data_IF_568083564143
#
_entry.id   IF_568083564143
#
_cell.length_a   1.000
_cell.length_b   1.000
_cell.length_c   1.000
_cell.angle_alpha   90.00
_cell.angle_beta   90.00
_cell.angle_gamma   90.00
#
_symmetry.space_group_name_H-M   'P 1'
#
loop_
_entity.id
_entity.type
_entity.pdbx_description
1 polymer ?
#
# COMPACT_ATOMS: atom_id res chain seq x y z
N UNK A 1 -7.58 -38.19 31.61
CA UNK A 1 -6.86 -37.63 29.90
C UNK A 1 -7.85 -36.33 29.53
N UNK A 2 -8.71 -36.73 28.93
CA UNK A 2 -9.76 -35.32 28.53
C UNK A 2 -9.50 -33.95 29.12
N UNK A 3 -10.08 -34.17 30.14
CA UNK A 3 -9.18 -32.82 31.14
C UNK A 3 -7.98 -32.04 31.02
N UNK A 4 -6.93 -33.18 30.57
CA UNK A 4 -5.69 -32.48 30.32
C UNK A 4 -5.65 -32.10 29.20
N UNK A 5 -5.81 -32.41 27.90
CA UNK A 5 -6.38 -32.28 26.36
C UNK A 5 -7.21 -31.28 26.64
N UNK A 6 -8.44 -30.71 27.26
CA UNK A 6 -9.35 -29.82 27.00
C UNK A 6 -8.43 -28.54 27.68
N UNK A 7 -7.14 -28.53 29.08
CA UNK A 7 -6.19 -27.27 29.15
C UNK A 7 -5.26 -27.20 28.07
N UNK A 8 -5.03 -28.22 27.37
CA UNK A 8 -3.58 -27.91 26.44
C UNK A 8 -4.46 -26.70 25.24
N UNK A 9 -5.96 -27.33 24.62
CA UNK A 9 -6.39 -26.72 23.74
C UNK A 9 -7.21 -24.79 24.07
N UNK A 10 -6.80 -25.10 25.84
CA UNK A 10 -7.68 -23.69 26.01
C UNK A 10 -6.20 -22.90 25.72
N UNK A 11 -5.00 -23.53 25.96
CA UNK A 11 -3.94 -22.55 26.45
C UNK A 11 -3.70 -22.18 24.74
N UNK A 12 -3.71 -23.02 23.79
CA UNK A 12 -3.18 -23.10 22.87
C UNK A 12 -4.43 -21.68 21.87
N UNK A 13 -5.16 -21.88 21.99
CA UNK A 13 -6.03 -21.01 21.71
C UNK A 13 -5.83 -19.94 22.27
N UNK A 14 -5.78 -19.84 23.65
CA UNK A 14 -5.41 -18.45 24.53
C UNK A 14 -3.95 -17.50 23.31
N UNK A 15 -2.73 -18.75 23.22
CA UNK A 15 -2.03 -17.96 22.97
C UNK A 15 -1.67 -18.11 21.39
N UNK A 16 -3.01 -17.72 20.43
CA UNK A 16 -3.21 -17.35 19.40
C UNK A 16 -4.13 -16.24 18.98
N UNK A 17 -4.80 -15.97 20.05
CA UNK A 17 -4.95 -14.85 20.54
C UNK A 17 -4.22 -13.50 20.99
N UNK A 18 -3.66 -13.95 21.39
CA UNK A 18 -2.56 -13.32 21.76
C UNK A 18 -1.46 -12.60 20.99
N UNK A 19 -1.43 -13.71 20.17
CA UNK A 19 -0.43 -13.51 18.64
C UNK A 19 -1.10 -12.65 17.72
N UNK A 20 -2.11 -13.18 17.76
CA UNK A 20 -2.96 -12.27 16.76
C UNK A 20 -3.27 -10.88 16.93
N UNK A 21 -3.00 -10.31 18.65
CA UNK A 21 -3.30 -9.15 19.07
C UNK A 21 -2.00 -8.15 18.77
N UNK A 22 -0.87 -9.17 19.04
CA UNK A 22 0.77 -8.27 19.08
C UNK A 22 1.09 -8.32 17.18
N UNK A 23 0.30 -9.19 16.58
CA UNK A 23 0.20 -8.72 15.08
C UNK A 23 -0.27 -7.61 14.71
N UNK A 24 -1.80 -7.61 14.97
CA UNK A 24 -2.11 -6.28 14.77
C UNK A 24 -1.87 -4.89 15.08
N UNK A 25 -1.04 -5.07 16.34
CA UNK A 25 -0.55 -4.16 17.10
C UNK A 25 0.82 -3.28 16.62
N UNK A 26 1.54 -4.14 16.08
CA UNK A 26 3.10 -4.17 15.84
C UNK A 26 2.77 -4.44 14.56
N UNK A 27 2.35 -4.63 13.52
CA UNK A 27 2.38 -4.85 12.46
C UNK A 27 2.84 -3.83 11.51
N UNK A 28 3.88 -2.89 10.99
CA UNK A 28 3.58 -1.43 10.57
C UNK A 28 2.50 -1.18 9.59
N UNK A 29 2.49 -2.37 8.83
CA UNK A 29 1.55 -2.21 7.42
C UNK A 29 0.32 -2.10 7.43
N UNK A 30 -0.40 -2.17 8.49
CA UNK A 30 -1.77 -2.02 8.86
C UNK A 30 -1.71 -0.07 9.22
N UNK A 31 -0.52 0.36 9.19
CA UNK A 31 -0.67 2.10 9.60
C UNK A 31 -1.03 2.29 11.12
N UNK A 32 -1.16 3.36 11.67
CA UNK A 32 -1.51 4.17 12.94
C UNK A 32 -3.09 4.08 13.42
N UNK A 33 -3.30 3.92 14.53
CA UNK A 33 -5.03 4.35 14.54
C UNK A 33 -4.69 6.26 14.98
N UNK A 34 -5.95 6.60 14.69
CA UNK A 34 -6.52 7.91 14.17
C UNK A 34 -6.18 8.77 15.94
N UNK A 35 -5.65 9.63 16.46
CA UNK A 35 -6.04 9.93 18.00
C UNK A 35 -6.79 11.39 17.83
N UNK A 36 -7.03 11.13 19.19
CA UNK A 36 -8.44 12.76 19.59
C UNK A 36 -8.07 14.00 19.03
N UNK A 37 -6.98 13.87 18.55
CA UNK A 37 -6.17 15.17 18.38
C UNK A 37 -6.39 15.25 16.78
N UNK A 38 -6.26 13.92 16.42
CA UNK A 38 -5.96 14.26 14.45
C UNK A 38 -7.62 13.87 14.60
N UNK A 39 -8.87 14.05 14.94
CA UNK A 39 -9.88 13.71 15.02
C UNK A 39 -10.51 14.97 15.21
N UNK A 40 -9.96 16.43 15.88
CA UNK A 40 -10.20 17.26 16.36
C UNK A 40 -9.85 18.15 14.98
N UNK A 41 -8.53 17.69 14.75
CA UNK A 41 -8.13 18.78 13.30
C UNK A 41 -8.59 18.44 12.36
N UNK A 42 -9.00 17.21 11.84
CA UNK A 42 -9.66 16.57 10.77
C UNK A 42 -11.45 17.11 10.91
N UNK A 43 -12.17 17.41 11.55
CA UNK A 43 -13.26 18.05 12.55
C UNK A 43 -13.05 19.71 11.52
N UNK A 44 -11.32 20.62 12.53
CA UNK A 44 -11.83 21.73 11.99
C UNK A 44 -10.91 21.93 10.51
N UNK A 45 -10.02 21.51 10.26
CA UNK A 45 -10.01 21.60 8.55
C UNK A 45 -11.13 21.40 7.60
N UNK A 46 -12.10 20.45 7.63
CA UNK A 46 -12.84 20.16 6.61
C UNK A 46 -14.31 19.47 6.97
N UNK A 47 -15.17 20.30 6.25
CA UNK A 47 -16.69 20.19 6.67
C UNK A 47 -17.26 18.63 6.31
N UNK A 48 -16.60 18.04 5.27
CA UNK A 48 -16.79 16.79 4.90
C UNK A 48 -16.56 15.46 6.27
N UNK A 49 -15.75 15.77 7.10
CA UNK A 49 -15.20 14.85 8.17
C UNK A 49 -16.32 15.16 9.11
N UNK A 50 -17.21 14.08 9.22
CA UNK A 50 -18.66 14.23 10.43
C UNK A 50 -19.04 12.84 10.81
N UNK A 51 -19.53 12.58 12.31
CA UNK A 51 -19.40 11.60 13.24
C UNK A 51 -18.33 10.83 13.34
N UNK A 52 -16.84 11.14 12.86
CA UNK A 52 -16.17 10.42 13.16
C UNK A 52 -15.65 9.43 10.86
N UNK A 53 -15.96 10.12 9.98
CA UNK A 53 -15.96 9.39 8.86
C UNK A 53 -15.92 10.49 8.15
N UNK A 54 -14.92 10.28 7.05
CA UNK A 54 -15.23 11.36 5.97
C UNK A 54 -16.27 10.77 4.88
N UNK A 55 -16.71 11.92 4.63
CA UNK A 55 -17.86 11.50 3.60
C UNK A 55 -17.11 12.54 2.19
N UNK A 56 -17.65 11.51 1.31
CA UNK A 56 -17.24 11.64 -0.25
C UNK A 56 -18.16 12.80 -0.46
N UNK A 57 -17.06 13.80 -1.49
CA UNK A 57 -17.68 15.10 -2.04
C UNK A 57 -18.81 15.03 -2.82
N UNK A 58 -20.43 15.23 -2.68
CA UNK A 58 -21.36 15.35 -2.91
C UNK A 58 -21.59 15.86 -4.32
N UNK A 59 -20.62 16.68 -4.59
CA UNK A 59 -20.31 17.11 -6.28
C UNK A 59 -19.29 16.15 -7.10
N UNK A 60 -18.84 15.65 -6.63
CA UNK A 60 -18.28 14.05 -7.05
C UNK A 60 -18.94 13.38 -7.47
N UNK A 61 -19.55 13.29 -8.68
CA UNK A 61 -20.13 12.06 -9.16
C UNK A 61 -18.92 10.79 -9.75
N UNK A 62 -18.53 10.01 -9.40
CA UNK A 62 -17.64 8.77 -9.01
C UNK A 62 -18.58 7.92 -10.36
N UNK A 63 -17.78 7.62 -11.62
CA UNK A 63 -18.38 6.77 -12.08
C UNK A 63 -18.07 5.09 -11.90
N UNK A 64 -18.43 5.09 -10.27
CA UNK A 64 -19.01 3.96 -9.68
C UNK A 64 -20.36 3.59 -10.00
N UNK A 65 -20.57 2.86 -10.98
CA UNK A 65 -21.99 2.38 -11.17
C UNK A 65 -21.82 1.48 -12.27
N UNK A 66 -21.26 1.48 -13.12
CA UNK A 66 -21.13 0.82 -14.72
C UNK A 66 -19.75 -0.61 -14.49
N UNK A 67 -21.13 -1.73 -14.46
CA UNK A 67 -19.82 -2.96 -14.20
C UNK A 67 -19.35 -2.51 -15.76
N UNK A 68 -18.40 -2.87 -15.72
CA UNK A 68 -17.47 -3.21 -16.80
C UNK A 68 -17.42 -4.13 -17.55
N UNK A 69 -18.42 -4.18 -19.19
CA UNK A 69 -18.60 -5.64 -19.84
C UNK A 69 -17.44 -6.13 -20.39
N UNK A 70 -16.01 -5.17 -19.96
CA UNK A 70 -14.69 -5.82 -20.20
C UNK A 70 -14.55 -7.04 -19.18
N UNK A 71 -14.80 -8.23 -19.78
CA UNK A 71 -14.56 -9.42 -19.56
C UNK A 71 -13.26 -9.59 -19.90
N UNK A 72 -12.30 -8.76 -19.61
CA UNK A 72 -10.58 -9.43 -19.73
C UNK A 72 -10.11 -10.75 -19.24
N UNK A 73 -10.20 -12.10 -19.70
CA UNK A 73 -9.90 -13.40 -19.36
C UNK A 73 -8.25 -13.59 -19.10
N UNK A 74 -7.34 -12.47 -20.15
CA UNK A 74 -5.94 -12.26 -19.62
C UNK A 74 -5.56 -11.69 -18.59
N UNK A 75 -5.97 -12.36 -17.04
CA UNK A 75 -5.45 -11.50 -16.08
C UNK A 75 -3.70 -11.42 -16.04
N UNK A 76 -2.98 -12.33 -16.82
CA UNK A 76 -2.05 -13.07 -16.31
C UNK A 76 -0.96 -12.88 -17.65
N UNK A 77 0.07 -11.82 -17.83
CA UNK A 77 0.94 -11.48 -19.56
C UNK A 77 1.55 -13.39 -19.41
N UNK A 78 1.43 -13.42 -20.70
CA UNK A 78 2.06 -14.62 -21.29
C UNK A 78 3.50 -14.28 -21.16
N UNK A 79 3.97 -13.29 -21.24
CA UNK A 79 6.16 -12.99 -21.13
C UNK A 79 6.22 -12.09 -20.04
N UNK A 80 7.57 -11.99 -20.12
CA UNK A 80 8.32 -10.95 -19.39
C UNK A 80 7.59 -9.45 -19.70
N UNK A 81 7.27 -8.47 -19.06
CA UNK A 81 6.76 -7.12 -19.41
C UNK A 81 8.66 -6.38 -19.52
N UNK A 82 8.43 -5.69 -20.74
CA UNK A 82 10.24 -4.84 -20.54
C UNK A 82 10.04 -4.03 -20.06
N UNK A 83 11.14 -3.91 -19.05
CA UNK A 83 11.21 -2.94 -18.38
C UNK A 83 13.15 -2.21 -18.62
N UNK A 84 12.76 -1.21 -18.77
CA UNK A 84 14.09 0.14 -18.87
C UNK A 84 14.87 -0.10 -17.36
N UNK A 85 15.65 -0.67 -17.25
CA UNK A 85 16.50 -0.36 -16.14
C UNK A 85 17.58 0.44 -15.83
N UNK A 86 17.28 1.29 -14.36
CA UNK A 86 17.81 2.70 -14.23
C UNK A 86 19.19 2.18 -13.32
N UNK A 87 20.20 1.82 -14.24
CA UNK A 87 21.51 1.90 -13.15
C UNK A 87 21.53 3.25 -12.60
N UNK A 88 21.07 4.78 -12.77
CA UNK A 88 21.52 5.67 -11.77
C UNK A 88 20.48 6.40 -12.26
N UNK A 89 19.95 7.38 -11.14
CA UNK A 89 18.82 8.60 -11.64
C UNK A 89 19.68 9.69 -11.54
N UNK A 90 19.89 9.80 -12.55
CA UNK A 90 20.50 11.85 -12.48
C UNK A 90 20.00 12.70 -12.23
N UNK A 91 20.00 13.40 -11.48
CA UNK A 91 19.05 14.75 -10.59
C UNK A 91 18.63 15.75 -11.66
N UNK A 92 17.56 16.22 -12.07
CA UNK A 92 17.35 16.90 -13.16
C UNK A 92 17.90 18.44 -12.82
N UNK A 93 18.36 19.15 -13.58
CA UNK A 93 18.80 21.04 -13.95
C UNK A 93 17.16 21.49 -13.18
N UNK A 94 17.31 22.69 -12.04
CA UNK A 94 16.34 23.13 -11.31
C UNK A 94 15.39 23.62 -12.05
N UNK A 95 15.35 24.01 -13.45
CA UNK A 95 14.60 24.81 -14.49
C UNK A 95 14.32 23.19 -15.22
N UNK A 96 14.11 22.31 -15.11
CA UNK A 96 13.89 21.00 -15.52
C UNK A 96 13.10 19.83 -15.10
N UNK A 97 11.93 19.91 -15.52
CA UNK A 97 10.86 18.58 -15.50
C UNK A 97 11.09 17.31 -15.89
N UNK A 98 11.48 16.73 -14.43
CA UNK A 98 11.75 15.13 -14.76
C UNK A 98 10.66 14.61 -14.36
N UNK A 99 9.91 13.46 -14.97
CA UNK A 99 9.53 12.32 -14.37
C UNK A 99 9.80 11.08 -14.42
N UNK A 100 10.19 10.20 -13.96
CA UNK A 100 10.53 8.46 -13.82
C UNK A 100 9.05 7.42 -13.11
N UNK A 101 8.90 6.90 -14.08
CA UNK A 101 7.78 5.97 -13.64
C UNK A 101 7.88 4.88 -13.48
N UNK A 102 7.71 4.03 -11.95
CA UNK A 102 8.26 3.20 -11.91
C UNK A 102 7.43 1.66 -11.83
N UNK A 103 5.83 2.11 -12.50
CA UNK A 103 5.49 0.86 -12.70
C UNK A 103 3.78 1.02 -11.93
N UNK A 104 2.79 0.75 -11.93
CA UNK A 104 1.63 0.63 -11.15
C UNK A 104 1.47 2.42 -11.01
N UNK A 105 1.07 3.19 -9.54
CA UNK A 105 1.13 4.48 -9.47
C UNK A 105 2.60 5.29 -8.81
N UNK A 106 3.74 4.61 -8.91
CA UNK A 106 4.87 4.74 -7.89
C UNK A 106 5.58 5.42 -8.96
N UNK A 107 5.57 6.81 -8.38
CA UNK A 107 6.80 7.65 -9.95
C UNK A 107 7.48 8.44 -9.31
N UNK A 108 8.62 9.21 -9.39
CA UNK A 108 9.39 10.40 -8.98
C UNK A 108 9.27 11.27 -10.02
N UNK A 109 9.01 12.42 -9.32
CA UNK A 109 8.96 13.92 -10.05
C UNK A 109 9.84 14.67 -9.32
N UNK A 110 11.14 15.19 -10.43
CA UNK A 110 11.52 15.94 -10.03
C UNK A 110 11.43 17.38 -11.01
N UNK A 111 10.74 18.65 -9.96
CA UNK A 111 10.70 20.02 -10.65
C UNK A 111 11.06 20.69 -9.62
N UNK A 112 11.51 22.10 -10.36
CA UNK A 112 12.14 23.64 -9.43
C UNK A 112 13.15 22.92 -8.42
N UNK A 113 14.08 21.60 -8.57
CA UNK A 113 14.89 21.35 -7.90
C UNK A 113 14.63 20.52 -6.56
N UNK A 114 13.01 20.46 -6.45
CA UNK A 114 12.47 19.40 -5.73
C UNK A 114 11.84 17.94 -6.24
N UNK A 115 12.05 16.83 -5.07
CA UNK A 115 11.99 15.49 -5.50
C UNK A 115 10.63 15.06 -4.96
N UNK A 116 10.01 14.81 -5.59
CA UNK A 116 8.69 14.16 -5.14
C UNK A 116 8.49 13.10 -5.47
N UNK A 117 8.52 11.77 -4.46
CA UNK A 117 8.10 10.50 -4.64
C UNK A 117 6.78 9.79 -4.45
N UNK A 118 5.67 9.63 -5.36
CA UNK A 118 4.10 9.65 -5.41
C UNK A 118 4.52 7.61 -5.05
N UNK A 119 3.31 7.45 -4.22
CA UNK A 119 2.89 6.10 -3.99
C UNK A 119 3.94 5.09 -3.97
N UNK A 120 4.98 5.54 -3.16
CA UNK A 120 6.26 4.24 -3.37
C UNK A 120 5.73 2.80 -3.05
N UNK A 121 5.84 1.84 -3.88
CA UNK A 121 5.90 0.50 -3.81
C UNK A 121 6.77 -0.46 -4.94
N UNK A 122 8.19 -0.82 -3.64
CA UNK A 122 9.22 -1.40 -4.12
C UNK A 122 9.65 -2.73 -3.99
N UNK A 123 8.14 -3.08 -3.17
CA UNK A 123 8.35 -4.65 -3.06
C UNK A 123 8.21 -5.23 -4.13
N UNK A 124 8.23 -6.45 -4.22
CA UNK A 124 7.80 -7.26 -5.54
C UNK A 124 6.68 -7.74 -5.23
N UNK A 125 6.13 -8.05 -3.65
CA UNK A 125 4.54 -8.62 -3.26
C UNK A 125 3.98 -6.86 -3.08
N UNK A 126 3.03 -7.53 -3.45
CA UNK A 126 1.36 -6.61 -3.37
C UNK A 126 1.05 -7.01 -2.06
N UNK A 127 1.29 -7.79 -1.10
CA UNK A 127 0.53 -7.99 0.29
C UNK A 127 1.37 -7.94 1.44
N UNK A 128 1.11 -7.27 2.72
CA UNK A 128 1.57 -7.61 3.76
C UNK A 128 1.89 -8.68 4.43
N UNK A 129 1.86 -9.74 3.67
CA UNK A 129 2.14 -11.25 3.52
C UNK A 129 2.61 -11.54 2.47
N UNK A 130 3.98 -12.60 2.53
CA UNK A 130 4.74 -12.09 1.47
C UNK A 130 4.72 -13.47 0.82
N UNK A 131 4.49 -14.22 1.08
CA UNK A 131 3.94 -15.34 0.89
C UNK A 131 2.18 -15.57 0.35
N UNK A 132 1.59 -14.68 0.49
CA UNK A 132 -0.35 -14.90 0.51
C UNK A 132 -0.16 -14.18 -0.55
N UNK A 133 0.44 -13.45 -1.34
CA UNK A 133 0.25 -12.22 -2.37
C UNK A 133 0.80 -12.60 -3.67
N UNK A 134 0.06 -11.76 -4.44
CA UNK A 134 0.35 -11.76 -6.24
C UNK A 134 1.69 -10.86 -5.61
N UNK A 135 2.30 -11.57 -7.01
CA UNK A 135 3.53 -10.68 -7.18
C UNK A 135 3.24 -9.94 -8.19
N UNK A 136 4.44 -8.53 -8.24
CA UNK A 136 4.67 -7.86 -9.22
C UNK A 136 4.93 -8.45 -10.47
N UNK A 137 4.36 -8.48 -11.70
CA UNK A 137 4.51 -9.38 -13.14
C UNK A 137 5.67 -8.80 -13.91
N UNK A 138 6.15 -7.13 -13.47
CA UNK A 138 7.15 -6.36 -13.69
C UNK A 138 8.39 -6.98 -12.75
N UNK A 139 9.82 -6.17 -13.26
CA UNK A 139 10.83 -6.52 -12.74
C UNK A 139 10.72 -5.20 -12.22
N UNK A 140 11.29 -4.55 -10.78
CA UNK A 140 11.43 -3.19 -10.86
C UNK A 140 12.42 -2.24 -11.83
N UNK A 141 12.40 -1.07 -12.05
CA UNK A 141 12.93 -0.44 -13.01
C UNK A 141 14.42 -0.04 -12.39
N UNK A 142 14.81 -0.55 -10.88
CA UNK A 142 15.60 0.00 -10.12
C UNK A 142 15.45 -0.94 -8.60
N UNK A 143 16.90 -1.54 -8.77
CA UNK A 143 16.79 -2.66 -7.35
C UNK A 143 17.48 -1.89 -6.47
N UNK A 144 16.39 -1.79 -5.21
CA UNK A 144 16.33 -1.13 -4.24
C UNK A 144 16.33 -2.16 -3.29
N UNK A 145 17.60 -2.53 -3.42
CA UNK A 145 18.26 -4.07 -2.35
C UNK A 145 18.39 -3.04 -1.27
N UNK A 146 17.30 -3.04 0.14
CA UNK A 146 17.63 -2.69 1.52
C UNK A 146 19.01 -3.33 1.73
N UNK A 147 20.18 -2.10 1.94
CA UNK A 147 21.35 -2.44 2.76
C UNK A 147 20.76 -2.83 3.95
N UNK A 148 20.17 -4.01 4.27
CA UNK A 148 20.42 -4.38 5.65
C UNK A 148 21.62 -4.85 6.38
#
# INVERSE_FOLDING_TARGET
>A
MIKKILKIIGIVIVSIGIVGLLFIKFWLSLGGSVTEDDQKEYKARNSLYEKGIFHGNPEIKLMTGQKSEYKNEEKVPKGEIPVHQLKKIEKSKKDELKWIWFGHLSSLLEIEGMNVLMDPVFSNDTSPIPFIGLKCFSKLPQDHKRKT
#
